data_IF_935141330677
#
_entry.id   IF_935141330677
#
_cell.length_a   1.000
_cell.length_b   1.000
_cell.length_c   1.000
_cell.angle_alpha   90.00
_cell.angle_beta   90.00
_cell.angle_gamma   90.00
#
_symmetry.space_group_name_H-M   'P 1'
#
loop_
_entity.id
_entity.type
_entity.pdbx_description
1 polymer ?
#
# COMPACT_ATOMS: atom_id res chain seq x y z
N UNK A 1 -12.00 13.66 13.79
CA UNK A 1 -12.77 12.91 15.36
C UNK A 1 -12.14 11.69 15.88
N UNK A 2 -12.08 11.68 16.82
CA UNK A 2 -10.69 10.17 17.27
C UNK A 2 -12.24 9.41 17.73
N UNK A 3 -12.62 8.19 16.67
CA UNK A 3 -13.71 6.90 17.13
C UNK A 3 -12.73 6.14 17.65
N UNK A 4 -12.40 6.40 19.07
CA UNK A 4 -12.35 5.45 19.92
C UNK A 4 -13.21 4.44 20.41
N UNK A 5 -14.52 5.02 20.04
CA UNK A 5 -15.43 4.52 21.20
C UNK A 5 -16.34 3.76 20.14
N UNK A 6 -17.86 2.98 20.62
CA UNK A 6 -19.02 2.00 20.19
C UNK A 6 -19.97 3.04 19.67
N UNK A 7 -20.29 2.43 18.48
CA UNK A 7 -21.18 3.05 17.47
C UNK A 7 -23.14 3.37 18.77
N UNK A 8 -23.40 4.39 18.47
CA UNK A 8 -24.82 4.62 18.47
C UNK A 8 -25.37 4.51 16.77
N UNK A 9 -26.76 3.94 16.94
CA UNK A 9 -27.16 4.25 14.95
C UNK A 9 -26.99 5.64 14.86
N UNK A 10 -27.05 6.48 15.47
CA UNK A 10 -27.34 7.73 14.61
C UNK A 10 -25.12 7.86 13.99
N UNK A 11 -24.58 7.82 15.09
CA UNK A 11 -22.95 7.96 14.85
C UNK A 11 -22.72 6.55 13.54
N UNK A 12 -23.27 5.67 13.83
CA UNK A 12 -22.68 4.64 12.72
C UNK A 12 -23.42 5.22 11.57
N UNK A 13 -24.83 5.77 11.40
CA UNK A 13 -25.82 6.11 10.10
C UNK A 13 -24.72 7.26 9.36
N UNK A 14 -23.82 8.57 10.30
CA UNK A 14 -23.40 9.60 10.00
C UNK A 14 -21.97 9.31 9.42
N UNK A 15 -21.39 8.35 10.28
CA UNK A 15 -20.24 7.80 9.31
C UNK A 15 -20.51 6.72 7.63
N UNK A 16 -21.79 5.95 7.61
CA UNK A 16 -22.01 5.17 6.75
C UNK A 16 -22.46 6.34 5.20
N UNK A 17 -23.04 7.27 5.71
CA UNK A 17 -23.80 8.47 4.51
C UNK A 17 -22.88 8.55 3.27
N UNK A 18 -21.19 8.81 3.88
CA UNK A 18 -19.98 9.13 2.84
C UNK A 18 -19.36 7.97 2.48
N UNK A 19 -20.13 6.54 3.01
CA UNK A 19 -18.96 5.02 2.54
C UNK A 19 -19.71 4.67 1.68
N UNK A 20 -21.00 5.02 0.86
CA UNK A 20 -21.42 4.21 -0.14
C UNK A 20 -22.47 3.20 0.80
N UNK A 21 -22.84 2.40 1.86
CA UNK A 21 -23.90 2.23 2.29
C UNK A 21 -25.32 3.01 1.89
N UNK A 22 -26.17 2.34 1.29
CA UNK A 22 -27.84 2.18 0.51
C UNK A 22 -28.63 2.38 1.64
N UNK A 23 -28.06 1.81 2.54
CA UNK A 23 -29.48 1.71 3.32
C UNK A 23 -29.38 2.18 5.10
N UNK A 24 -31.21 2.48 5.37
CA UNK A 24 -30.73 3.10 7.06
C UNK A 24 -30.41 2.40 8.06
N UNK A 25 -29.24 2.65 8.83
CA UNK A 25 -28.29 1.98 9.84
C UNK A 25 -29.46 1.64 11.05
N UNK A 26 -29.60 0.62 11.13
CA UNK A 26 -30.31 0.30 12.45
C UNK A 26 -29.54 -0.52 13.74
N UNK A 27 -30.52 -0.52 14.81
CA UNK A 27 -29.89 -1.24 16.11
C UNK A 27 -29.55 -2.18 15.89
N UNK A 28 -29.69 -3.33 14.87
CA UNK A 28 -29.30 -4.51 14.71
C UNK A 28 -28.00 -4.57 14.18
N UNK A 29 -27.72 -3.39 13.34
CA UNK A 29 -26.41 -3.13 12.45
C UNK A 29 -24.93 -2.74 13.72
N UNK A 30 -25.83 -1.85 14.50
CA UNK A 30 -24.50 -0.82 15.18
C UNK A 30 -24.48 -1.92 16.66
N UNK A 31 -25.30 -3.06 17.07
CA UNK A 31 -24.56 -4.13 18.14
C UNK A 31 -23.97 -4.86 17.09
N UNK A 32 -23.82 -5.30 16.04
CA UNK A 32 -22.84 -6.13 15.54
C UNK A 32 -21.67 -5.57 15.33
N UNK A 33 -21.76 -4.33 14.72
CA UNK A 33 -20.42 -3.69 15.09
C UNK A 33 -19.97 -3.44 15.83
N UNK A 34 -20.83 -3.13 17.24
CA UNK A 34 -19.88 -2.86 18.94
C UNK A 34 -19.92 -4.39 19.30
N UNK A 35 -20.44 -5.28 18.61
CA UNK A 35 -19.79 -6.95 19.30
C UNK A 35 -18.54 -7.27 17.93
N UNK A 36 -18.52 -6.54 17.18
CA UNK A 36 -17.07 -6.92 16.51
C UNK A 36 -16.28 -6.05 17.00
N UNK A 37 -16.28 -4.95 17.57
CA UNK A 37 -15.31 -3.94 18.05
C UNK A 37 -14.86 -4.47 19.31
N UNK A 38 -15.91 -5.01 20.07
CA UNK A 38 -15.46 -5.58 21.51
C UNK A 38 -14.38 -6.97 21.54
N UNK A 39 -14.99 -7.29 20.07
CA UNK A 39 -13.80 -9.00 19.51
C UNK A 39 -12.74 -8.56 19.49
N UNK A 40 -12.29 -7.61 19.00
CA UNK A 40 -11.08 -6.86 18.17
C UNK A 40 -10.08 -6.51 19.26
N UNK A 41 -11.46 -5.83 20.43
CA UNK A 41 -10.02 -5.75 21.74
C UNK A 41 -10.37 -6.66 22.56
N UNK A 42 -11.13 -7.16 22.57
CA UNK A 42 -10.32 -8.13 23.42
C UNK A 42 -9.41 -8.98 23.18
N UNK A 43 -9.88 -9.32 21.93
CA UNK A 43 -8.61 -10.47 21.32
C UNK A 43 -7.11 -9.70 21.25
N UNK A 44 -7.09 -8.27 21.14
CA UNK A 44 -5.56 -7.92 21.55
C UNK A 44 -5.42 -7.68 22.76
N UNK A 45 -6.22 -7.48 23.92
CA UNK A 45 -5.99 -7.39 25.14
C UNK A 45 -5.19 -8.60 25.76
N UNK A 46 -5.80 -9.85 25.28
CA UNK A 46 -5.28 -11.41 25.72
C UNK A 46 -3.99 -11.87 25.17
N UNK A 47 -3.70 -11.29 23.59
CA UNK A 47 -1.99 -11.59 23.09
C UNK A 47 -1.68 -9.73 22.91
N UNK A 48 -0.13 -10.37 23.45
CA UNK A 48 0.77 -9.49 23.31
C UNK A 48 1.47 -9.17 22.36
N UNK A 49 1.73 -9.86 20.66
CA UNK A 49 2.16 -9.37 20.19
C UNK A 49 1.12 -8.99 18.87
N UNK A 50 1.64 -9.39 16.99
CA UNK A 50 0.79 -8.53 16.36
C UNK A 50 -0.32 -9.74 16.15
N UNK A 51 -1.47 -9.47 15.51
CA UNK A 51 -2.50 -10.40 15.21
C UNK A 51 -2.65 -9.93 14.04
N UNK A 52 -3.78 -10.89 13.22
CA UNK A 52 -4.75 -10.39 12.20
C UNK A 52 -5.85 -9.39 12.71
N UNK A 53 -5.88 -8.39 11.55
CA UNK A 53 -6.17 -6.80 11.80
C UNK A 53 -5.46 -5.88 12.16
N UNK A 54 -4.14 -6.26 12.95
CA UNK A 54 -3.46 -4.94 12.85
C UNK A 54 -2.89 -4.63 11.60
N UNK A 55 -2.23 -3.51 11.99
CA UNK A 55 -1.84 -2.21 10.57
C UNK A 55 -0.33 -2.78 11.04
N UNK A 56 0.22 -2.66 9.42
CA UNK A 56 1.89 -2.40 9.67
C UNK A 56 2.78 -1.05 9.02
N UNK A 57 2.90 -0.42 9.76
CA UNK A 57 4.07 0.69 8.73
C UNK A 57 4.99 -0.07 8.23
N UNK A 58 4.80 -1.23 6.47
CA UNK A 58 6.55 -1.52 6.14
C UNK A 58 6.69 -0.44 5.14
N UNK A 59 8.19 -0.68 4.90
CA UNK A 59 9.02 -0.28 4.24
C UNK A 59 9.91 -1.09 3.59
N UNK A 60 9.54 -1.55 2.39
CA UNK A 60 10.37 -2.49 1.26
C UNK A 60 12.28 -2.11 1.24
N UNK A 61 13.03 -2.89 0.83
CA UNK A 61 14.42 -2.68 -0.17
C UNK A 61 14.76 -1.43 -0.28
N UNK A 62 13.34 -0.87 -1.31
CA UNK A 62 13.86 -0.21 -2.69
C UNK A 62 13.63 1.01 -2.14
N UNK A 63 12.80 1.01 -1.11
CA UNK A 63 12.43 2.40 0.07
C UNK A 63 10.51 2.78 0.11
N UNK A 64 10.05 1.83 -0.89
CA UNK A 64 8.22 2.00 -1.10
C UNK A 64 7.86 1.97 0.43
N UNK A 65 6.96 2.87 0.32
CA UNK A 65 6.81 3.15 2.11
C UNK A 65 4.94 2.76 2.11
N UNK A 66 4.68 1.93 3.04
CA UNK A 66 2.95 1.46 3.30
C UNK A 66 2.98 2.09 4.57
N UNK A 67 2.38 2.36 5.27
CA UNK A 67 1.81 3.31 6.17
C UNK A 67 0.75 2.20 6.73
N UNK A 68 0.05 1.89 5.98
CA UNK A 68 -1.33 1.57 6.37
C UNK A 68 -1.13 -0.30 5.87
N UNK A 69 -0.37 -0.80 5.45
CA UNK A 69 -0.39 -2.26 5.37
C UNK A 69 -1.48 -3.14 6.35
N UNK A 70 -1.97 -4.26 6.06
CA UNK A 70 -2.89 -5.03 6.62
C UNK A 70 -1.90 -6.23 6.91
N UNK A 71 -2.20 -6.79 8.13
CA UNK A 71 -1.54 -8.22 8.67
C UNK A 71 -2.80 -8.79 8.41
N UNK A 72 -2.66 -9.48 7.42
CA UNK A 72 -4.32 -10.58 7.00
C UNK A 72 -4.05 -11.83 7.76
N UNK A 73 -2.86 -12.30 7.82
CA UNK A 73 -2.68 -13.58 8.48
C UNK A 73 -1.26 -13.91 9.25
N UNK A 74 -1.05 -14.60 9.97
CA UNK A 74 -0.06 -15.22 10.51
C UNK A 74 0.06 -16.68 10.46
N UNK A 75 0.58 -17.39 9.90
CA UNK A 75 0.76 -18.58 10.34
C UNK A 75 2.07 -18.77 10.98
N UNK A 76 2.79 -20.44 11.33
CA UNK A 76 3.75 -20.79 12.12
C UNK A 76 5.22 -20.23 11.36
N UNK A 77 5.39 -20.40 10.07
CA UNK A 77 6.28 -20.18 8.83
C UNK A 77 6.16 -18.86 8.28
N UNK A 78 4.90 -18.48 7.98
CA UNK A 78 5.08 -17.20 7.28
C UNK A 78 3.76 -16.13 7.49
N UNK A 79 3.84 -15.03 6.96
CA UNK A 79 2.61 -13.76 7.46
C UNK A 79 2.12 -13.66 5.90
N UNK A 80 0.79 -13.27 6.30
CA UNK A 80 0.32 -12.84 4.78
C UNK A 80 -0.12 -11.23 5.20
N UNK A 81 0.45 -9.93 4.13
CA UNK A 81 0.68 -8.84 4.31
C UNK A 81 -0.42 -8.35 2.85
N UNK A 82 -1.37 -7.38 3.58
CA UNK A 82 -1.56 -6.89 1.82
C UNK A 82 -1.44 -5.48 2.41
N UNK A 83 -0.52 -4.75 1.25
CA UNK A 83 0.23 -3.43 1.38
C UNK A 83 -0.92 -2.65 1.33
N UNK A 84 -1.52 -2.71 0.10
CA UNK A 84 -2.40 -1.19 -0.63
C UNK A 84 -3.95 -1.80 0.17
N UNK A 85 -4.30 -2.04 0.68
CA UNK A 85 -5.59 -3.10 1.20
C UNK A 85 -6.91 -2.10 0.37
N UNK A 86 -7.86 -2.46 -0.30
CA UNK A 86 -9.41 -2.12 0.14
C UNK A 86 -9.71 -2.26 1.91
N UNK A 87 -10.91 -1.32 2.15
CA UNK A 87 -11.23 -1.55 3.30
C UNK A 87 -11.90 -3.06 3.26
N UNK A 88 -10.70 -3.58 4.59
CA UNK A 88 -10.96 -4.88 4.77
C UNK A 88 -12.24 -5.64 5.68
N UNK A 89 -12.76 -6.73 5.12
CA UNK A 89 -14.04 -7.34 5.28
C UNK A 89 -13.56 -7.78 7.12
N UNK A 90 -14.51 -7.31 7.80
CA UNK A 90 -14.57 -8.16 9.30
C UNK A 90 -15.68 -8.88 9.31
N UNK A 91 -15.76 -10.41 10.18
CA UNK A 91 -16.87 -10.91 10.67
C UNK A 91 -16.92 -11.97 11.58
N UNK A 92 -17.51 -12.32 12.77
CA UNK A 92 -17.60 -13.13 13.67
C UNK A 92 -17.27 -14.62 12.93
N UNK A 93 -16.55 -15.65 13.42
CA UNK A 93 -15.86 -16.87 13.54
C UNK A 93 -15.95 -17.07 14.50
N UNK A 94 -16.16 -18.42 15.25
CA UNK A 94 -16.37 -18.96 16.32
C UNK A 94 -16.08 -17.55 17.92
N UNK A 95 -16.37 -16.97 17.55
CA UNK A 95 -16.56 -15.45 18.74
C UNK A 95 -15.34 -15.12 18.49
N UNK A 96 -14.82 -14.81 17.73
CA UNK A 96 -13.35 -14.76 17.55
C UNK A 96 -13.31 -13.42 15.95
N UNK A 97 -12.70 -12.55 15.76
CA UNK A 97 -13.00 -11.42 14.78
C UNK A 97 -12.07 -12.15 13.78
N UNK A 98 -12.38 -12.44 12.44
CA UNK A 98 -12.33 -12.78 11.10
C UNK A 98 -12.14 -11.50 10.19
N UNK A 99 -10.74 -11.62 9.25
CA UNK A 99 -10.74 -10.39 8.41
C UNK A 99 -10.41 -11.16 6.91
N UNK A 100 -11.24 -10.75 6.07
CA UNK A 100 -11.14 -10.90 4.63
C UNK A 100 -10.90 -9.78 3.88
N UNK A 101 -9.30 -9.50 3.13
CA UNK A 101 -9.05 -8.25 2.53
C UNK A 101 -8.36 -8.83 0.93
N UNK A 102 -9.35 -7.54 0.09
CA UNK A 102 -8.91 -7.88 -1.02
C UNK A 102 -8.10 -6.71 -1.53
N UNK A 103 -7.57 -6.48 -3.03
CA UNK A 103 -7.28 -5.34 -3.33
C UNK A 103 -5.34 -5.18 -3.53
N UNK A 104 -4.50 -4.37 -3.29
CA UNK A 104 -3.53 -3.81 -3.42
C UNK A 104 -1.92 -5.11 -3.81
N UNK A 105 -0.86 -4.70 -3.49
CA UNK A 105 -0.50 -6.19 -3.45
C UNK A 105 0.14 -6.45 -2.20
N UNK A 106 0.70 -8.03 -2.59
CA UNK A 106 0.27 -9.11 -1.18
C UNK A 106 2.07 -8.80 -1.28
N UNK A 107 2.52 -9.66 0.34
CA UNK A 107 3.63 -9.84 0.54
C UNK A 107 3.05 -11.02 1.47
N UNK A 108 4.45 -12.14 1.18
CA UNK A 108 4.33 -13.19 2.47
C UNK A 108 5.66 -13.81 2.65
N UNK A 109 5.94 -13.01 3.60
CA UNK A 109 7.30 -12.76 4.17
C UNK A 109 7.41 -14.13 4.97
N UNK A 110 8.68 -14.69 5.46
CA UNK A 110 8.80 -16.01 6.50
C UNK A 110 8.36 -15.14 7.77
N UNK A 111 8.05 -15.71 8.48
CA UNK A 111 7.66 -15.19 9.74
C UNK A 111 8.79 -14.41 10.80
N UNK A 112 9.06 -13.08 10.40
CA UNK A 112 9.65 -11.79 10.88
C UNK A 112 9.53 -11.21 12.20
N UNK A 113 10.19 -10.84 13.05
CA UNK A 113 9.76 -9.78 14.41
C UNK A 113 9.48 -8.90 13.98
N UNK A 114 7.69 -8.42 14.33
CA UNK A 114 7.47 -6.94 14.07
C UNK A 114 7.88 -5.88 15.22
N UNK A 115 8.35 -4.92 15.14
CA UNK A 115 8.53 -3.73 16.28
C UNK A 115 7.08 -3.32 16.24
N UNK A 116 6.63 -2.60 17.86
CA UNK A 116 5.83 -2.17 18.33
C UNK A 116 5.72 -0.64 17.89
N UNK A 117 4.42 -0.36 17.02
CA UNK A 117 4.64 0.96 16.44
C UNK A 117 3.33 1.88 17.04
N UNK A 118 2.53 1.81 18.42
CA UNK A 118 1.73 2.71 18.77
C UNK A 118 0.55 1.82 18.21
N UNK A 119 -0.72 2.84 18.39
CA UNK A 119 -2.03 2.16 18.01
C UNK A 119 -2.29 3.35 16.55
N UNK A 120 -2.84 2.91 15.80
CA UNK A 120 -3.81 3.16 14.66
C UNK A 120 -5.40 3.08 14.74
N UNK A 121 -5.92 4.17 13.83
CA UNK A 121 -7.93 4.27 13.71
C UNK A 121 -7.42 3.08 12.19
N UNK A 122 -8.31 2.16 12.20
CA UNK A 122 -8.62 1.52 10.74
C UNK A 122 -10.07 1.32 10.51
N UNK A 123 -10.47 1.33 9.48
CA UNK A 123 -11.78 1.25 8.71
C UNK A 123 -11.77 -0.26 8.74
N UNK A 124 -12.74 -0.75 8.81
CA UNK A 124 -13.47 -2.06 8.47
C UNK A 124 -14.83 -1.69 8.09
N UNK A 125 -14.87 -3.34 7.36
CA UNK A 125 -16.82 -3.55 6.61
C UNK A 125 -17.15 -4.26 6.85
N UNK A 126 -18.91 -4.94 7.17
CA UNK A 126 -19.55 -6.22 7.74
C UNK A 126 -20.66 -5.78 6.98
N UNK A 127 -20.95 -6.99 6.27
CA UNK A 127 -22.68 -7.07 6.02
C UNK A 127 -23.68 -6.42 6.98
N UNK A 128 -24.36 -5.22 6.88
CA UNK A 128 -25.26 -5.05 7.13
C UNK A 128 -26.78 -6.07 7.64
N UNK A 129 -27.70 -5.40 8.06
CA UNK A 129 -28.92 -6.20 8.39
C UNK A 129 -29.60 -6.47 6.61
N UNK A 130 -29.43 -5.54 5.67
CA UNK A 130 -29.78 -5.98 4.50
C UNK A 130 -29.26 -6.83 4.04
N UNK A 131 -28.08 -7.66 4.35
CA UNK A 131 -27.24 -9.16 4.18
C UNK A 131 -26.38 -8.49 2.65
N UNK A 132 -26.17 -9.62 2.16
CA UNK A 132 -24.73 -9.99 1.30
C UNK A 132 -25.53 -9.06 -0.28
N UNK A 133 -25.68 -7.70 -0.56
CA UNK A 133 -26.20 -6.95 -1.67
C UNK A 133 -25.51 -5.78 -1.60
N UNK A 134 -25.32 -5.31 -2.87
CA UNK A 134 -24.45 -4.23 -3.37
C UNK A 134 -24.85 -2.89 -2.83
N UNK A 135 -24.25 -2.55 -1.94
CA UNK A 135 -24.18 -1.23 -0.69
C UNK A 135 -24.46 -1.55 0.00
N UNK A 136 -24.80 -2.81 0.79
CA UNK A 136 -25.55 -3.53 1.67
C UNK A 136 -24.11 -4.09 3.11
N UNK A 137 -22.99 -3.37 3.01
CA UNK A 137 -21.67 -3.54 3.86
C UNK A 137 -21.49 -2.12 4.20
N UNK A 138 -21.93 -2.25 5.95
CA UNK A 138 -21.89 -1.06 7.17
C UNK A 138 -20.53 -0.99 7.22
N UNK A 139 -19.63 -0.03 6.89
CA UNK A 139 -18.54 -0.03 7.65
C UNK A 139 -18.50 1.05 8.96
N UNK A 140 -17.33 0.52 9.24
CA UNK A 140 -16.89 1.30 10.84
C UNK A 140 -15.74 1.28 11.00
N UNK A 141 -14.55 2.49 12.19
CA UNK A 141 -13.40 2.46 13.07
C UNK A 141 -13.40 1.99 14.04
N UNK A 142 -12.21 1.32 14.26
CA UNK A 142 -11.67 0.83 15.84
C UNK A 142 -10.20 1.24 15.32
N UNK A 143 -9.90 1.23 16.59
CA UNK A 143 -8.52 1.38 16.92
C UNK A 143 -8.12 0.05 17.04
N UNK A 144 -6.67 -0.36 16.48
CA UNK A 144 -6.13 -1.26 16.57
C UNK A 144 -4.60 -1.17 16.80
N UNK A 145 -3.44 -2.01 16.92
CA UNK A 145 -2.29 -2.11 17.12
C UNK A 145 -1.53 -1.91 15.99
N UNK A 146 -0.09 -1.03 15.98
CA UNK A 146 0.59 -0.83 14.34
C UNK A 146 1.72 -1.14 14.85
N UNK A 147 2.10 -2.24 13.87
CA UNK A 147 3.72 -2.82 14.08
C UNK A 147 4.72 -1.81 13.15
N UNK A 148 5.57 -2.23 12.95
CA UNK A 148 6.68 -1.86 11.87
C UNK A 148 7.34 -2.37 11.32
N UNK A 149 7.84 -3.06 10.11
CA UNK A 149 8.72 -3.94 9.32
C UNK A 149 9.36 -3.09 8.02
N UNK A 150 10.57 -2.95 8.62
CA UNK A 150 11.54 -2.69 7.24
C UNK A 150 12.54 -3.62 6.76
N UNK A 151 12.16 -3.88 5.27
CA UNK A 151 13.23 -5.03 5.26
C UNK A 151 14.89 -5.03 5.45
N UNK A 152 15.53 -5.34 5.82
CA UNK A 152 17.11 -5.74 5.62
C UNK A 152 17.39 -5.13 4.84
N UNK A 153 18.72 -4.41 4.81
CA UNK A 153 19.60 -4.01 3.48
C UNK A 153 18.99 -2.99 2.66
N UNK A 154 18.44 -2.29 2.85
CA UNK A 154 17.75 -1.24 1.95
C UNK A 154 18.95 -0.83 1.27
N UNK A 155 18.45 -0.57 -0.20
CA UNK A 155 18.74 0.17 -1.48
C UNK A 155 19.70 1.28 -1.61
N UNK A 156 18.41 1.94 -0.63
CA UNK A 156 18.87 3.47 -0.89
C UNK A 156 18.80 4.06 0.95
N UNK A 157 18.93 3.36 1.68
CA UNK A 157 19.97 3.55 3.12
C UNK A 157 18.28 4.13 3.62
N UNK A 158 18.78 5.49 4.26
CA UNK A 158 17.68 6.51 4.81
C UNK A 158 16.48 6.70 4.13
N UNK A 159 16.66 6.76 3.07
CA UNK A 159 15.68 7.40 1.29
C UNK A 159 14.45 6.15 1.39
N UNK A 160 13.58 6.69 1.94
CA UNK A 160 12.15 6.10 2.06
C UNK A 160 11.04 6.93 0.97
N UNK A 161 9.83 6.23 0.90
CA UNK A 161 8.68 6.50 0.60
C UNK A 161 7.73 7.58 1.44
N UNK A 162 8.21 7.09 2.82
CA UNK A 162 7.29 7.51 4.00
C UNK A 162 8.03 9.29 4.07
N UNK A 163 9.23 9.82 4.02
CA UNK A 163 9.60 11.10 4.12
C UNK A 163 10.24 12.07 2.73
N UNK A 164 10.27 11.06 1.43
CA UNK A 164 10.73 11.82 0.35
C UNK A 164 9.65 11.23 -0.42
N UNK A 165 9.53 11.83 -1.76
CA UNK A 165 8.92 11.84 -2.88
C UNK A 165 10.32 10.96 -3.62
N UNK A 166 10.09 9.36 -4.66
CA UNK A 166 10.63 8.80 -5.38
C UNK A 166 10.10 9.36 -7.16
N UNK A 167 11.08 9.41 -7.62
CA UNK A 167 10.80 9.96 -9.30
C UNK A 167 11.73 9.18 -9.79
N UNK A 168 10.92 8.12 -11.03
CA UNK A 168 10.91 7.09 -12.17
C UNK A 168 11.66 8.11 -13.22
N UNK A 169 12.86 8.31 -13.15
CA UNK A 169 13.52 9.22 -14.67
C UNK A 169 14.04 8.88 -15.37
N UNK A 170 13.02 8.34 -16.67
CA UNK A 170 13.54 7.24 -18.36
C UNK A 170 14.62 8.44 -19.22
N UNK A 171 15.68 8.13 -19.86
CA UNK A 171 16.53 8.87 -20.56
C UNK A 171 16.43 8.75 -21.75
N UNK A 172 15.80 9.46 -22.52
CA UNK A 172 15.40 9.00 -23.93
C UNK A 172 15.90 9.82 -25.10
N UNK A 173 16.63 9.18 -25.89
CA UNK A 173 16.88 9.68 -27.23
C UNK A 173 15.86 11.13 -27.66
N UNK A 174 16.25 12.16 -28.04
CA UNK A 174 15.47 13.08 -28.79
C UNK A 174 15.32 12.67 -30.18
N UNK A 175 13.96 12.54 -30.82
CA UNK A 175 13.69 12.37 -31.75
C UNK A 175 14.05 13.32 -32.98
N UNK A 176 14.39 14.33 -32.89
CA UNK A 176 14.42 15.22 -33.88
C UNK A 176 15.79 15.80 -33.94
N UNK A 177 16.76 15.79 -32.63
CA UNK A 177 17.88 16.13 -32.33
C UNK A 177 18.51 15.08 -32.36
N UNK A 178 19.66 14.61 -33.41
CA UNK A 178 20.70 13.20 -32.99
C UNK A 178 21.56 13.64 -32.27
N UNK A 179 21.78 12.63 -30.99
CA UNK A 179 23.00 12.93 -30.13
C UNK A 179 21.98 13.57 -28.82
N UNK A 180 21.11 14.41 -28.39
CA UNK A 180 20.71 14.67 -27.58
C UNK A 180 19.56 13.75 -26.73
N UNK A 181 19.20 14.11 -25.15
CA UNK A 181 18.37 12.86 -24.69
C UNK A 181 17.46 14.08 -23.94
N UNK A 182 16.37 13.61 -23.93
CA UNK A 182 15.15 14.41 -22.60
C UNK A 182 15.07 12.68 -21.62
N UNK A 183 14.95 13.66 -20.31
CA UNK A 183 14.85 12.76 -19.09
C UNK A 183 13.39 13.52 -18.70
N UNK A 184 12.69 12.23 -18.73
CA UNK A 184 10.49 12.42 -18.32
C UNK A 184 10.63 11.35 -17.51
N UNK A 185 9.84 11.96 -16.27
CA UNK A 185 8.85 11.52 -15.41
C UNK A 185 7.59 11.23 -15.46
N UNK A 186 6.58 11.23 -14.71
CA UNK A 186 4.89 11.50 -14.88
C UNK A 186 4.77 12.84 -14.65
N UNK A 187 5.46 13.13 -13.99
CA UNK A 187 5.37 14.56 -13.49
C UNK A 187 5.84 15.75 -14.20
N UNK A 188 6.93 15.53 -14.87
CA UNK A 188 7.58 16.75 -15.76
C UNK A 188 8.83 15.94 -16.74
N UNK A 189 8.80 16.71 -17.72
CA UNK A 189 10.39 16.59 -18.78
C UNK A 189 11.41 17.57 -18.61
N UNK A 190 12.54 17.09 -18.47
CA UNK A 190 13.57 17.76 -18.89
C UNK A 190 13.98 17.52 -20.15
N UNK A 191 14.56 19.02 -20.99
CA UNK A 191 14.93 18.58 -22.32
C UNK A 191 16.45 18.66 -22.45
N UNK A 192 17.26 19.07 -21.45
CA UNK A 192 19.21 18.45 -21.62
C UNK A 192 19.55 17.97 -20.57
N UNK A 193 20.07 17.69 -20.81
CA UNK A 193 21.33 16.67 -19.45
C UNK A 193 22.15 17.87 -18.71
N UNK A 194 21.97 19.39 -18.95
CA UNK A 194 22.51 20.24 -17.97
C UNK A 194 21.52 20.74 -17.30
N UNK A 195 19.74 21.02 -17.50
CA UNK A 195 18.73 20.52 -16.95
C UNK A 195 18.64 19.48 -15.56
N UNK A 196 18.73 18.02 -16.43
CA UNK A 196 18.85 17.07 -15.35
C UNK A 196 20.24 17.34 -14.29
N UNK A 197 21.00 17.82 -14.75
CA UNK A 197 22.41 17.57 -13.89
C UNK A 197 21.85 18.87 -12.78
N UNK A 198 21.38 20.04 -13.18
CA UNK A 198 21.23 21.32 -12.35
C UNK A 198 19.73 20.56 -11.11
N UNK A 199 18.80 19.58 -11.67
CA UNK A 199 17.67 19.00 -11.07
C UNK A 199 18.75 17.92 -9.74
N UNK A 200 20.14 17.37 -9.88
CA UNK A 200 20.72 16.40 -9.30
C UNK A 200 21.39 17.16 -8.42
N UNK A 201 22.01 18.27 -9.13
CA UNK A 201 22.90 19.48 -8.18
C UNK A 201 21.66 19.93 -7.06
N UNK A 202 20.94 20.61 -7.29
CA UNK A 202 19.64 21.32 -6.14
C UNK A 202 19.19 20.43 -5.19
N UNK A 203 19.45 19.22 -5.72
CA UNK A 203 18.75 18.07 -4.73
C UNK A 203 20.30 17.19 -3.93
N UNK A 204 21.44 17.24 -4.65
CA UNK A 204 22.60 16.85 -3.75
C UNK A 204 22.67 17.83 -2.74
N UNK A 205 22.88 19.22 -3.05
CA UNK A 205 22.83 20.21 -2.34
C UNK A 205 21.87 20.40 -0.73
N UNK A 206 20.95 18.91 -0.61
CA UNK A 206 19.87 18.60 0.18
C UNK A 206 20.00 17.45 0.55
N UNK A 207 21.14 16.75 -0.05
CA UNK A 207 20.95 15.11 0.25
C UNK A 207 20.55 13.97 -0.50
N UNK A 208 20.78 13.21 -1.36
CA UNK A 208 20.96 12.76 -2.89
C UNK A 208 21.51 11.18 -2.83
N UNK A 209 21.43 9.90 -3.02
CA UNK A 209 21.97 9.35 -3.85
C UNK A 209 21.79 8.94 -4.80
N UNK A 210 22.23 9.02 -6.11
CA UNK A 210 21.96 8.51 -7.37
C UNK A 210 22.40 7.67 -7.72
N UNK A 211 21.48 6.40 -7.73
CA UNK A 211 21.63 4.99 -8.04
C UNK A 211 21.35 4.84 -9.59
N UNK A 212 22.64 4.65 -10.50
CA UNK A 212 22.23 3.83 -12.19
C UNK A 212 21.72 2.31 -11.83
N UNK A 213 20.50 2.08 -11.58
CA UNK A 213 20.15 0.35 -11.02
C UNK A 213 20.20 -0.12 -12.75
N UNK A 214 20.62 -1.08 -12.69
CA UNK A 214 20.12 -1.90 -14.28
C UNK A 214 19.39 -3.43 -13.32
N UNK A 215 18.42 -2.44 -12.86
CA UNK A 215 17.48 -3.58 -12.56
C UNK A 215 15.94 -3.63 -13.15
N UNK A 216 15.79 -4.80 -14.08
CA UNK A 216 14.54 -5.29 -14.20
C UNK A 216 14.13 -5.12 -13.18
N UNK A 217 12.99 -4.49 -13.00
CA UNK A 217 11.74 -4.32 -12.15
C UNK A 217 10.94 -4.54 -13.13
N UNK A 218 10.89 -6.06 -13.64
CA UNK A 218 9.44 -7.09 -13.89
C UNK A 218 9.57 -8.68 -13.50
N UNK A 219 9.28 -8.45 -12.48
CA UNK A 219 8.82 -9.48 -11.91
C UNK A 219 8.12 -10.31 -12.45
N UNK A 220 8.56 -11.65 -12.64
CA UNK A 220 7.83 -12.67 -14.16
C UNK A 220 6.41 -12.62 -14.25
N UNK A 221 5.75 -11.38 -15.56
CA UNK A 221 4.31 -12.68 -15.65
C UNK A 221 4.54 -12.82 -16.90
N UNK A 222 4.60 -14.02 -16.58
CA UNK A 222 3.96 -14.73 -17.88
C UNK A 222 2.65 -14.59 -18.88
N UNK A 223 2.49 -13.63 -19.40
CA UNK A 223 1.60 -13.24 -20.34
C UNK A 223 1.62 -14.15 -21.43
N UNK A 224 1.04 -15.75 -20.99
CA UNK A 224 0.71 -16.65 -22.40
C UNK A 224 -0.67 -15.82 -23.03
N UNK A 225 -0.55 -15.46 -24.24
CA UNK A 225 -1.96 -15.21 -24.83
C UNK A 225 -1.48 -14.79 -26.85
N UNK A 226 -1.65 -15.48 -27.57
CA UNK A 226 -1.68 -15.10 -28.77
C UNK A 226 -1.72 -13.60 -29.30
N UNK A 227 -0.90 -13.09 -30.37
CA UNK A 227 -1.16 -12.73 -31.16
C UNK A 227 0.07 -12.49 -32.50
N UNK A 228 -0.41 -12.76 -33.97
CA UNK A 228 0.50 -13.20 -34.35
C UNK A 228 1.37 -12.32 -35.32
N UNK A 229 2.81 -12.83 -35.63
CA UNK A 229 3.98 -12.57 -36.12
C UNK A 229 3.34 -12.39 -37.68
N UNK A 230 3.51 -10.93 -37.61
CA UNK A 230 4.89 -10.74 -39.16
C UNK A 230 5.50 -9.35 -39.02
N UNK A 231 6.99 -10.13 -38.91
CA UNK A 231 8.05 -9.35 -39.28
C UNK A 231 7.45 -8.14 -40.48
N UNK A 232 8.53 -6.97 -40.63
CA UNK A 232 9.51 -6.78 -41.25
C UNK A 232 9.94 -5.20 -40.88
N UNK A 233 11.20 -5.17 -40.40
CA UNK A 233 11.63 -3.97 -40.09
C UNK A 233 13.04 -4.03 -39.26
N UNK A 234 14.69 -3.85 -39.86
CA UNK A 234 15.48 -3.71 -39.18
C UNK A 234 15.69 -2.34 -38.36
N UNK A 235 15.69 -1.70 -37.32
CA UNK A 235 15.78 -0.55 -36.78
C UNK A 235 15.86 -0.98 -35.73
N UNK A 236 17.16 -1.24 -34.58
CA UNK A 236 17.10 -0.47 -33.63
C UNK A 236 16.47 -2.08 -32.35
N UNK A 237 18.23 -2.16 -31.54
CA UNK A 237 18.18 -2.56 -30.38
C UNK A 237 17.46 -1.79 -29.47
N UNK A 238 16.13 -2.05 -28.30
CA UNK A 238 16.41 -1.18 -27.24
C UNK A 238 17.10 -0.69 -26.58
N UNK A 239 16.95 0.47 -26.74
CA UNK A 239 18.37 1.18 -26.24
C UNK A 239 17.79 1.15 -24.40
N UNK A 240 18.77 0.15 -23.74
CA UNK A 240 18.66 0.09 -22.14
C UNK A 240 17.86 1.11 -21.61
N UNK A 241 16.61 1.52 -21.30
CA UNK A 241 15.92 2.76 -19.93
C UNK A 241 16.70 2.23 -18.87
N UNK A 242 17.99 3.12 -18.58
CA UNK A 242 18.41 2.77 -17.40
C UNK A 242 17.44 3.81 -16.35
N UNK A 243 16.07 3.35 -15.66
CA UNK A 243 15.67 4.69 -14.82
C UNK A 243 16.54 5.01 -13.70
N UNK A 244 17.10 6.66 -13.62
CA UNK A 244 16.93 7.53 -12.45
C UNK A 244 16.41 7.22 -11.52
N UNK A 245 16.65 7.02 -10.11
CA UNK A 245 15.94 7.29 -8.72
C UNK A 245 16.48 8.36 -8.49
N UNK A 246 15.46 9.47 -8.24
CA UNK A 246 15.60 10.46 -7.09
C UNK A 246 14.52 10.65 -6.16
N UNK A 247 15.39 10.49 -4.91
CA UNK A 247 14.24 11.01 -4.05
C UNK A 247 14.40 12.72 -3.37
N UNK A 248 13.67 12.87 -3.78
CA UNK A 248 12.88 14.45 -3.07
C UNK A 248 12.09 14.34 -1.43
N UNK A 249 12.62 15.78 -0.88
CA UNK A 249 11.85 15.88 0.41
C UNK A 249 10.80 16.54 -0.13
#
# INVERSE_FOLDING_TARGET
MEFSNFYTVKTLQLFNDTTGYAHKTDGSDTDKVNRLIALIRKERDIHEGPIAGDMIEYTSRSGEYYGKAHLQRIYDDHMEICLNPHVPFCYEMDKSPCYDTSGGSWLCPEKVVLEPAGTGSREFKTWGHAGRCAHGAVHFCTSVRKWRYTEPAPFYGKYTGKDWARYFISKRPEPERPGEFTYKCDEFTLYSETEFNRLVKSCTEKSLTVSTGTHSSFGDTVWTGNSSRKKNGKGQKPMYICPFWVFLP
#
